data_IF_325716857797
#
_entry.id   IF_325716857797
#
_cell.length_a   1.000
_cell.length_b   1.000
_cell.length_c   1.000
_cell.angle_alpha   90.00
_cell.angle_beta   90.00
_cell.angle_gamma   90.00
#
_symmetry.space_group_name_H-M   'P 1'
#
loop_
_entity.id
_entity.type
_entity.pdbx_description
1 polymer ?
#
# COMPACT_ATOMS: atom_id res chain seq x y z
N UNK A 1 -0.39 -4.33 8.83
CA UNK A 1 1.24 -4.36 8.31
C UNK A 1 0.60 -3.83 6.74
N UNK A 2 -0.37 -3.91 6.29
CA UNK A 2 -0.37 -3.15 5.25
C UNK A 2 -0.58 -1.77 5.18
N UNK A 3 -1.03 -1.30 6.17
CA UNK A 3 -0.92 -0.13 6.57
C UNK A 3 -0.46 0.45 6.53
N UNK A 4 1.13 -0.25 6.13
CA UNK A 4 2.57 0.65 6.57
C UNK A 4 2.54 0.64 5.51
N UNK A 5 2.90 -0.33 4.44
CA UNK A 5 2.74 0.02 3.19
C UNK A 5 2.44 0.72 2.61
N UNK A 6 1.32 0.81 2.66
CA UNK A 6 0.13 1.80 1.80
C UNK A 6 0.57 3.38 2.49
N UNK A 7 1.00 3.78 3.62
CA UNK A 7 1.28 4.77 4.36
C UNK A 7 2.63 5.15 3.42
N UNK A 8 3.93 4.21 3.07
CA UNK A 8 4.98 4.47 2.70
C UNK A 8 4.63 4.98 1.09
N UNK A 9 3.92 4.01 0.56
CA UNK A 9 3.29 4.55 -0.76
C UNK A 9 2.50 5.63 -1.08
N UNK A 10 2.07 6.20 -0.24
CA UNK A 10 1.24 7.31 -0.35
C UNK A 10 2.23 8.69 -0.32
N UNK A 11 3.24 8.44 0.33
CA UNK A 11 4.10 9.25 0.92
C UNK A 11 5.55 9.41 -0.42
N UNK A 12 5.39 8.42 -1.48
CA UNK A 12 6.31 8.44 -2.55
C UNK A 12 7.60 7.90 -1.84
N UNK A 13 7.50 6.82 -0.61
CA UNK A 13 8.66 6.42 -0.43
C UNK A 13 8.80 4.97 -0.55
N UNK A 14 7.73 4.14 -1.17
CA UNK A 14 7.89 2.93 -1.64
C UNK A 14 7.15 3.04 -2.69
N UNK A 15 6.79 2.25 -3.30
CA UNK A 15 6.15 1.46 -4.84
C UNK A 15 5.04 0.10 -4.54
N UNK A 16 4.47 -0.23 -5.07
CA UNK A 16 3.13 -1.16 -4.70
C UNK A 16 4.24 -3.06 -5.48
N UNK A 17 5.26 -2.20 -6.11
CA UNK A 17 6.19 -3.80 -6.35
C UNK A 17 6.86 -3.73 -5.03
N UNK A 18 7.16 -2.81 -4.37
CA UNK A 18 8.33 -2.80 -3.41
C UNK A 18 7.35 -4.00 -1.87
N UNK A 19 6.09 -4.00 -2.37
CA UNK A 19 5.09 -5.12 -1.43
C UNK A 19 5.45 -6.18 -1.50
N UNK A 20 5.49 -7.49 -0.81
CA UNK A 20 5.09 -8.76 -1.30
C UNK A 20 4.22 -8.88 -2.10
N UNK A 21 3.94 -10.10 -2.74
CA UNK A 21 2.49 -10.70 -3.34
C UNK A 21 1.54 -10.77 -2.67
N UNK A 22 1.81 -11.21 -1.25
CA UNK A 22 0.94 -11.63 -0.18
C UNK A 22 0.05 -10.25 0.07
N UNK A 23 0.73 -9.54 0.18
CA UNK A 23 0.05 -7.70 0.62
C UNK A 23 -0.71 -7.02 -0.43
N UNK A 24 0.04 -7.57 -0.86
CA UNK A 24 -0.30 -6.57 -2.53
C UNK A 24 -2.02 -6.49 -2.52
N UNK A 25 -2.62 -6.84 -2.73
CA UNK A 25 -4.18 -6.97 -2.62
C UNK A 25 -4.64 -6.20 -1.22
N UNK A 26 -4.03 -6.30 -0.25
CA UNK A 26 -4.77 -5.69 1.32
C UNK A 26 -4.16 -4.67 0.86
N UNK A 27 -2.85 -3.68 0.17
CA UNK A 27 -2.16 -2.40 0.46
C UNK A 27 -3.04 -1.67 -0.55
N UNK A 28 -3.28 -2.48 -2.09
CA UNK A 28 -4.43 -1.68 -2.87
C UNK A 28 -5.73 -1.20 -2.36
N UNK A 29 -6.05 -2.11 -1.47
CA UNK A 29 -7.25 -2.67 -1.03
C UNK A 29 -7.43 -0.85 -0.48
N UNK A 30 -6.72 -0.97 0.73
CA UNK A 30 -6.60 0.35 1.53
C UNK A 30 -6.08 1.31 0.79
N UNK A 31 -5.02 1.63 -0.20
CA UNK A 31 -5.14 2.95 -1.09
C UNK A 31 -6.23 2.90 -2.13
N UNK A 32 -7.42 2.14 -2.05
CA UNK A 32 -8.28 2.42 -2.98
C UNK A 32 -9.77 3.06 -1.87
N UNK A 33 -9.50 2.49 -0.46
CA UNK A 33 -10.97 2.61 0.17
C UNK A 33 -10.46 4.06 1.06
N UNK A 34 -9.22 4.44 1.23
CA UNK A 34 -8.31 5.69 1.68
C UNK A 34 -8.29 6.37 1.16
N UNK A 35 -8.99 6.44 -0.01
CA UNK A 35 -8.29 7.49 -1.16
C UNK A 35 -9.13 8.77 -1.11
N UNK A 36 -9.20 9.29 0.08
CA UNK A 36 -9.95 10.97 0.18
C UNK A 36 -9.13 12.10 -0.05
#
# INVERSE_FOLDING_TARGET
MAQIYATLIRKGLKTIEDVPKALKKEVQKILDGDNE
#
